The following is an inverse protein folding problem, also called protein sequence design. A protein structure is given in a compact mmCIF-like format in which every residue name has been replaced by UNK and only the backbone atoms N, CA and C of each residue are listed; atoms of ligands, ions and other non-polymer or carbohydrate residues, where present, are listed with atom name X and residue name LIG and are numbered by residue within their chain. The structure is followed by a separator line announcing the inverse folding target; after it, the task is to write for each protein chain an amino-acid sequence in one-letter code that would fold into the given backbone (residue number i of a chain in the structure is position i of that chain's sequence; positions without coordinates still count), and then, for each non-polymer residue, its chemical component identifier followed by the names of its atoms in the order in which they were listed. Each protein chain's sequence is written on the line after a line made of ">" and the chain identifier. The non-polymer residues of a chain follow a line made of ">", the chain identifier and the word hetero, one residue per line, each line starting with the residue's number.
data_IF_348781548687
#
_entry.id   IF_348781548687
#
_cell.length_a   1.000
_cell.length_b   1.000
_cell.length_c   1.000
_cell.angle_alpha   90.00
_cell.angle_beta   90.00
_cell.angle_gamma   90.00
#
_symmetry.space_group_name_H-M   'P 1'
#
loop_
_entity.id
_entity.type
_entity.pdbx_description
1 polymer ?
#
# COMPACT_ATOMS: atom_id res chain seq x y z
N UNK A 1 -13.82 -5.84 9.05
CA UNK A 1 -12.34 -5.19 9.50
C UNK A 1 -12.02 -4.98 8.32
N UNK A 2 -11.48 -3.77 7.69
CA UNK A 2 -10.48 -3.62 6.11
C UNK A 2 -9.18 -4.20 5.78
N UNK A 3 -8.85 -5.72 5.89
CA UNK A 3 -7.61 -5.45 5.30
C UNK A 3 -6.26 -5.47 5.63
N UNK A 4 -6.80 -3.57 4.80
CA UNK A 4 -5.53 -2.12 4.71
C UNK A 4 -5.53 -1.74 6.08
N UNK A 5 -6.77 -1.19 6.30
CA UNK A 5 -6.41 -0.59 8.14
C UNK A 5 -5.60 -1.22 9.22
N UNK A 6 -5.73 -2.78 9.13
CA UNK A 6 -5.00 -3.52 10.02
C UNK A 6 -3.39 -3.56 9.02
N UNK A 7 -3.43 -3.89 8.10
CA UNK A 7 -2.00 -3.25 7.57
C UNK A 7 -1.11 -2.35 7.71
N UNK A 8 -2.00 -1.43 7.87
CA UNK A 8 -1.65 -0.01 8.40
C UNK A 8 -1.01 0.34 10.02
N UNK A 9 -1.99 -0.55 10.62
CA UNK A 9 -1.77 0.06 12.04
C UNK A 9 -0.71 -1.06 12.48
N UNK A 10 -0.86 -2.08 11.93
CA UNK A 10 0.43 -3.09 11.92
C UNK A 10 2.01 -2.40 11.46
N UNK A 11 2.16 -2.14 10.46
CA UNK A 11 3.51 -1.08 9.98
C UNK A 11 3.60 -0.18 10.87
N UNK A 12 2.78 0.70 11.65
CA UNK A 12 2.87 1.74 12.34
C UNK A 12 2.73 1.66 13.85
N UNK A 13 2.78 0.60 14.43
CA UNK A 13 2.38 -0.01 15.35
C UNK A 13 2.99 1.04 16.65
N UNK A 14 4.62 0.66 16.24
CA UNK A 14 5.32 1.65 17.52
C UNK A 14 5.17 3.06 17.62
N UNK A 15 4.85 3.70 16.22
CA UNK A 15 4.29 5.16 16.11
C UNK A 15 3.33 5.63 16.89
N UNK A 16 1.79 4.57 16.79
CA UNK A 16 0.64 5.10 17.35
C UNK A 16 0.66 4.36 18.55
N UNK A 17 1.56 3.65 19.43
CA UNK A 17 1.62 2.99 20.80
C UNK A 17 2.92 3.61 21.32
N UNK A 18 3.50 4.74 20.87
CA UNK A 18 4.45 5.81 21.58
C UNK A 18 4.42 6.31 22.80
N UNK A 19 5.66 6.64 23.74
CA UNK A 19 4.57 7.06 25.20
C UNK A 19 4.16 8.26 24.66
N UNK A 20 4.32 9.34 24.28
CA UNK A 20 3.61 10.32 23.55
C UNK A 20 3.05 10.33 22.22
N UNK A 21 2.15 9.47 22.23
CA UNK A 21 1.13 9.32 20.84
C UNK A 21 0.24 10.57 20.20
N UNK A 22 0.73 11.29 19.03
CA UNK A 22 0.34 12.19 17.99
C UNK A 22 -0.87 12.11 17.79
N UNK A 23 -2.34 11.88 18.69
CA UNK A 23 -3.26 10.84 18.25
C UNK A 23 -4.36 12.43 17.34
N UNK A 24 -3.66 13.49 17.07
CA UNK A 24 -4.19 14.58 16.54
C UNK A 24 -3.64 14.85 15.32
N UNK A 25 -2.19 14.43 15.05
CA UNK A 25 -1.14 14.61 14.47
C UNK A 25 -2.08 13.96 12.31
N UNK A 26 -1.85 14.84 12.16
CA UNK A 26 -2.67 14.42 10.56
C UNK A 26 -1.31 13.27 10.35
N UNK A 27 -1.84 11.80 9.85
CA UNK A 27 -0.91 10.64 9.69
C UNK A 27 -1.75 10.84 8.03
N UNK A 28 -0.23 10.71 7.02
CA UNK A 28 -0.44 10.33 5.58
C UNK A 28 0.36 8.97 5.40
N UNK A 29 -0.36 8.10 4.71
CA UNK A 29 0.39 6.71 4.49
C UNK A 29 0.07 7.09 3.01
N UNK A 30 1.42 6.43 2.20
CA UNK A 30 1.46 6.57 0.99
C UNK A 30 1.49 5.54 0.67
N UNK A 31 0.26 4.78 -0.10
CA UNK A 31 0.44 3.00 -1.13
C UNK A 31 0.80 3.02 -2.37
N UNK A 32 1.61 2.73 -2.61
CA UNK A 32 2.41 3.07 -4.28
C UNK A 32 2.25 1.79 -4.89
N UNK A 33 0.80 2.13 -5.61
CA UNK A 33 0.29 0.88 -6.66
C UNK A 33 1.15 0.83 -7.96
N UNK A 34 1.09 -0.44 -8.68
CA UNK A 34 1.91 -0.93 -9.60
C UNK A 34 0.81 -1.84 -10.43
N UNK A 35 1.29 -2.27 -11.90
CA UNK A 35 0.54 -2.94 -12.39
C UNK A 35 1.88 -4.42 -12.15
N UNK A 36 1.52 -5.19 -11.74
CA UNK A 36 2.46 -6.62 -11.71
C UNK A 36 2.04 -7.88 -12.75
N UNK A 37 2.79 -8.38 -13.25
CA UNK A 37 2.67 -9.44 -13.89
C UNK A 37 1.77 -10.50 -13.27
N UNK A 38 0.83 -10.90 -14.02
CA UNK A 38 0.05 -12.14 -13.96
C UNK A 38 0.33 -13.67 -14.10
N UNK A 39 1.51 -13.51 -14.64
CA UNK A 39 2.55 -14.96 -15.09
C UNK A 39 3.75 -14.73 -14.53
N UNK A 40 3.93 -15.93 -13.93
CA UNK A 40 5.42 -15.73 -12.82
C UNK A 40 6.50 -15.50 -14.02
N UNK A 41 6.58 -16.22 -15.30
CA UNK A 41 7.55 -16.21 -15.85
C UNK A 41 7.90 -14.73 -16.21
N UNK A 42 6.61 -14.14 -16.49
CA UNK A 42 6.80 -12.59 -17.39
C UNK A 42 7.39 -12.17 -15.87
N UNK A 43 6.64 -11.99 -14.91
CA UNK A 43 7.51 -11.36 -13.83
C UNK A 43 9.10 -11.96 -13.50
N UNK A 44 9.50 -12.71 -13.52
CA UNK A 44 11.12 -13.14 -13.59
C UNK A 44 11.45 -12.88 -14.70
N UNK A 45 11.54 -12.40 -15.83
CA UNK A 45 11.67 -12.34 -17.32
C UNK A 45 12.20 -10.59 -16.88
N UNK A 46 10.80 -9.97 -16.58
CA UNK A 46 11.07 -8.57 -16.36
C UNK A 46 12.20 -8.27 -14.98
N UNK A 47 11.93 -8.98 -14.14
CA UNK A 47 13.20 -8.76 -12.76
C UNK A 47 14.86 -9.09 -13.71
N UNK A 48 14.84 -9.96 -14.58
CA UNK A 48 16.38 -10.49 -14.94
C UNK A 48 17.14 -9.42 -15.38
N UNK A 49 17.94 -8.68 -14.90
CA UNK A 49 18.62 -7.66 -15.77
C UNK A 49 19.70 -8.61 -17.28
N UNK A 50 19.84 -9.74 -17.73
CA UNK A 50 20.08 -10.79 -18.66
C UNK A 50 19.73 -10.79 -19.61
N UNK A 51 18.13 -10.41 -19.97
CA UNK A 51 17.59 -10.23 -20.40
C UNK A 51 17.18 -8.89 -21.13
N UNK A 52 17.43 -8.56 -22.29
CA UNK A 52 17.27 -7.19 -22.95
C UNK A 52 15.63 -6.51 -22.60
N UNK A 53 16.06 -5.52 -21.71
CA UNK A 53 14.90 -4.93 -21.84
C UNK A 53 13.84 -4.77 -22.89
N UNK A 54 14.17 -4.29 -23.93
CA UNK A 54 13.37 -4.67 -25.41
C UNK A 54 12.95 -5.18 -25.72
N UNK A 55 13.39 -6.69 -25.66
CA UNK A 55 12.38 -7.68 -25.97
C UNK A 55 11.26 -7.95 -25.63
N UNK A 56 11.32 -7.71 -24.13
CA UNK A 56 10.19 -7.92 -23.07
C UNK A 56 8.88 -6.33 -23.70
N UNK A 57 9.67 -5.02 -23.77
CA UNK A 57 8.91 -4.12 -24.26
C UNK A 57 7.91 -4.45 -25.50
N UNK A 58 8.36 -5.09 -26.14
CA UNK A 58 7.26 -5.71 -27.12
C UNK A 58 6.36 -6.82 -27.33
N UNK A 59 6.84 -7.67 -26.09
CA UNK A 59 5.86 -8.45 -25.53
C UNK A 59 4.41 -8.21 -25.03
N UNK A 60 3.83 -8.24 -25.52
CA UNK A 60 2.48 -8.42 -24.89
C UNK A 60 2.10 -9.06 -22.94
N UNK A 61 2.19 -8.56 -21.84
CA UNK A 61 2.16 -8.85 -20.67
C UNK A 61 1.01 -8.50 -20.21
N UNK A 62 0.12 -9.05 -19.43
CA UNK A 62 -0.95 -8.87 -19.14
C UNK A 62 -0.64 -8.93 -17.16
N UNK A 63 -1.22 -7.92 -17.05
CA UNK A 63 -0.92 -8.12 -15.08
C UNK A 63 -2.08 -7.47 -14.45
N UNK A 64 -2.17 -7.80 -13.10
CA UNK A 64 -3.06 -6.66 -12.15
C UNK A 64 -2.25 -5.76 -11.12
N UNK A 65 -3.37 -4.81 -10.14
CA UNK A 65 -2.84 -3.61 -10.03
C UNK A 65 -2.32 -4.71 -8.47
N UNK A 66 -1.10 -3.91 -7.57
CA UNK A 66 -0.87 -4.45 -6.75
C UNK A 66 -0.32 -2.92 -5.82
N UNK A 67 0.32 -3.44 -4.56
CA UNK A 67 0.76 -2.38 -3.13
C UNK A 67 2.26 -2.69 -3.66
N UNK A 68 2.96 -1.85 -3.91
CA UNK A 68 4.06 -2.63 -3.86
C UNK A 68 5.19 -2.09 -2.75
N UNK A 69 4.09 -0.81 -1.51
CA UNK A 69 4.80 -0.38 -0.31
C UNK A 69 4.06 0.41 -0.16
N UNK A 70 4.48 0.74 1.04
CA UNK A 70 3.18 2.04 1.87
C UNK A 70 4.76 2.43 2.80
N UNK A 71 4.63 3.85 2.54
CA UNK A 71 5.57 5.13 3.18
C UNK A 71 4.69 6.15 4.24
N UNK A 72 5.21 6.53 4.77
CA UNK A 72 4.78 7.78 6.14
C UNK A 72 5.06 9.05 4.81
N UNK A 73 4.47 9.57 4.95
CA UNK A 73 4.66 10.90 4.28
C UNK A 73 3.92 11.95 5.03
N UNK A 74 3.79 12.41 6.05
CA UNK A 74 2.57 13.29 6.87
C UNK A 74 4.18 14.64 6.86
N UNK A 75 5.14 14.16 6.49
CA UNK A 75 5.92 15.32 6.46
C UNK A 75 6.29 16.30 5.39
N UNK A 76 5.31 15.63 3.69
CA UNK A 76 5.22 16.42 3.12
C UNK A 76 3.87 17.55 3.43
N UNK A 77 3.98 18.47 2.53
CA UNK A 77 2.85 19.60 2.68
C UNK A 77 1.92 19.08 2.07
N UNK A 78 0.58 19.01 2.96
CA UNK A 78 -0.38 18.00 2.43
C UNK A 78 -1.12 19.23 1.35
N UNK A 79 -2.13 18.97 0.54
CA UNK A 79 -2.73 19.50 -0.13
C UNK A 79 -3.67 20.24 0.45
N UNK A 80 -4.44 21.25 0.36
CA UNK A 80 -5.69 21.69 0.98
C UNK A 80 -6.80 20.67 1.01
N UNK A 81 -6.59 20.01 -0.04
CA UNK A 81 -7.82 19.22 -0.12
C UNK A 81 -7.77 17.61 0.60
N UNK A 82 -6.42 17.65 0.99
CA UNK A 82 -6.18 16.30 2.33
C UNK A 82 -6.36 16.47 3.32
N UNK A 83 -5.54 17.89 3.47
CA UNK A 83 -6.53 18.65 5.32
C UNK A 83 -7.57 18.58 5.61
N UNK A 84 -8.67 19.20 4.71
CA UNK A 84 -9.96 19.39 4.75
C UNK A 84 -10.66 17.96 4.43
N UNK A 85 -10.01 16.93 4.14
CA UNK A 85 -10.66 15.46 3.91
C UNK A 85 -10.72 14.60 5.41
N UNK A 86 -9.20 14.61 5.97
CA UNK A 86 -8.54 14.62 6.99
C UNK A 86 -9.50 14.76 7.87
N UNK A 87 -9.37 16.68 7.89
CA UNK A 87 -10.56 17.41 9.45
C UNK A 87 -11.79 16.82 9.25
N UNK A 88 -12.62 16.56 8.04
CA UNK A 88 -13.72 16.62 8.05
C UNK A 88 -14.16 14.49 8.79
N UNK A 89 -13.06 13.93 8.35
CA UNK A 89 -13.04 12.76 9.26
C UNK A 89 -13.19 12.38 10.37
N UNK A 90 -11.85 13.37 10.82
CA UNK A 90 -11.61 13.37 12.51
C UNK A 90 -12.87 13.88 13.01
N UNK A 91 -13.52 14.89 12.63
CA UNK A 91 -14.16 15.73 13.43
C UNK A 91 -15.49 14.81 13.47
N UNK A 92 -15.71 14.17 12.25
CA UNK A 92 -16.82 12.97 12.60
C UNK A 92 -16.63 12.12 13.69
N UNK A 93 -15.34 11.22 13.76
CA UNK A 93 -14.73 10.37 14.76
C UNK A 93 -15.10 10.70 15.84
N UNK A 94 -14.29 12.33 16.68
CA UNK A 94 -14.55 13.24 17.71
C UNK A 94 -15.90 13.06 18.05
N UNK A 95 -17.39 13.53 16.94
CA UNK A 95 -18.28 13.45 17.31
C UNK A 95 -18.85 12.26 17.93
N UNK A 96 -18.06 10.93 17.10
CA UNK A 96 -18.76 9.55 17.64
C UNK A 96 -18.35 9.37 18.61
N UNK A 97 -17.65 10.73 19.11
CA UNK A 97 -17.08 9.34 21.00
C UNK A 97 -15.36 9.07 21.04
N UNK A 98 -14.97 8.56 19.61
CA UNK A 98 -13.59 8.12 19.72
C UNK A 98 -12.35 9.48 19.39
N UNK A 99 -12.01 9.75 20.23
CA UNK A 99 -11.00 11.18 20.57
C UNK A 99 -9.82 10.76 20.64
N UNK A 100 -9.64 9.43 21.44
CA UNK A 100 -8.55 8.15 21.69
C UNK A 100 -8.01 7.61 20.01
N UNK A 101 -8.88 7.73 19.03
CA UNK A 101 -8.19 7.26 17.66
C UNK A 101 -7.28 7.91 16.92
N UNK A 102 -6.49 7.17 15.74
CA UNK A 102 -5.62 8.25 15.26
C UNK A 102 -6.60 7.86 14.11
N UNK A 103 -6.33 9.18 13.08
CA UNK A 103 -6.67 9.42 12.16
C UNK A 103 -6.21 9.69 11.17
N UNK A 104 -5.89 8.28 9.83
CA UNK A 104 -4.90 8.19 8.96
C UNK A 104 -5.46 8.56 7.81
N UNK A 105 -4.60 9.23 6.81
CA UNK A 105 -5.42 9.60 5.75
C UNK A 105 -4.28 8.40 4.62
N UNK A 106 -4.94 7.58 3.80
CA UNK A 106 -3.69 6.68 2.83
C UNK A 106 -4.16 7.29 1.41
N UNK A 107 -3.34 7.54 0.49
CA UNK A 107 -3.04 7.89 -0.30
C UNK A 107 -2.76 6.56 -1.28
N UNK A 108 -3.36 6.54 -2.42
CA UNK A 108 -2.98 4.98 -3.07
C UNK A 108 -2.27 6.01 -4.97
N UNK A 109 -1.27 5.78 -4.96
CA UNK A 109 -0.31 6.65 -5.97
C UNK A 109 0.08 5.63 -7.43
N UNK A 110 -0.12 6.04 -8.15
CA UNK A 110 0.03 5.42 -9.57
C UNK A 110 1.27 6.38 -10.18
N UNK A 111 2.56 5.70 -10.44
CA UNK A 111 3.24 6.29 -11.11
C UNK A 111 3.54 8.38 -10.59
N UNK A 112 3.42 8.45 -8.97
CA UNK A 112 3.60 9.61 -8.63
C UNK A 112 2.23 10.59 -8.75
N UNK A 113 1.28 10.06 -9.01
CA UNK A 113 0.02 10.93 -9.18
C UNK A 113 -1.05 9.91 -8.24
N UNK A 114 -1.74 11.01 -7.16
CA UNK A 114 -2.76 10.36 -6.28
C UNK A 114 -3.85 9.97 -6.84
N UNK A 115 -4.71 8.78 -6.85
CA UNK A 115 -5.39 8.46 -7.68
C UNK A 115 -7.14 8.07 -6.64
N UNK A 116 -6.83 7.79 -5.38
CA UNK A 116 -7.53 7.95 -4.62
C UNK A 116 -6.86 8.05 -3.20
N UNK A 117 -7.87 8.78 -2.37
CA UNK A 117 -7.70 9.02 -1.36
C UNK A 117 -8.38 8.54 0.03
N UNK A 118 -8.36 7.45 1.01
CA UNK A 118 -9.39 6.85 2.04
C UNK A 118 -8.92 7.47 2.94
N UNK A 119 -9.83 8.30 4.16
CA UNK A 119 -9.75 8.45 5.87
C UNK A 119 -9.54 6.99 6.38
N UNK A 120 -9.47 6.74 7.60
CA UNK A 120 -9.27 5.12 8.28
C UNK A 120 -8.96 6.15 9.79
N UNK A 121 -10.28 5.43 10.35
CA UNK A 121 -9.71 5.61 11.84
C UNK A 121 -8.89 4.13 12.59
N UNK A 122 -7.91 4.45 13.32
CA UNK A 122 -6.94 3.16 14.04
C UNK A 122 -7.45 3.30 15.31
N UNK A 123 -8.17 2.27 15.72
CA UNK A 123 -9.10 2.61 17.45
C UNK A 123 -8.17 2.02 18.11
N UNK A 124 -8.01 2.09 19.48
CA UNK A 124 -6.90 1.40 20.44
C UNK A 124 -7.44 -0.51 20.27
N UNK A 125 -8.59 -0.83 20.35
CA UNK A 125 -8.91 -1.77 20.36
C UNK A 125 -8.38 -2.79 18.70
N UNK A 126 -7.90 -2.01 17.18
CA UNK A 126 -7.41 -2.47 16.34
C UNK A 126 -6.02 -2.73 17.05
N UNK A 127 -5.35 -1.93 17.70
CA UNK A 127 -4.09 -2.06 18.47
C UNK A 127 -3.77 -3.14 19.07
N UNK A 128 -4.69 -3.05 20.08
CA UNK A 128 -4.83 -4.17 21.05
C UNK A 128 -4.65 -5.65 20.32
N UNK A 129 -5.33 -5.53 19.18
CA UNK A 129 -5.53 -6.79 18.79
C UNK A 129 -3.86 -7.31 17.66
N UNK A 130 -3.34 -6.02 17.18
CA UNK A 130 -2.23 -6.74 16.36
C UNK A 130 -1.35 -6.53 17.74
N UNK A 131 -1.16 -6.02 18.97
CA UNK A 131 -0.14 -6.68 20.02
C UNK A 131 -0.45 -8.06 19.95
N UNK A 132 -1.84 -8.49 20.83
CA UNK A 132 -2.26 -10.01 20.47
C UNK A 132 -1.36 -11.01 20.04
N UNK A 133 -1.78 -10.58 18.48
CA UNK A 133 -1.37 -11.33 17.48
C UNK A 133 0.03 -10.97 16.45
N UNK A 134 0.55 -10.10 17.65
CA UNK A 134 2.02 -9.79 16.79
C UNK A 134 2.05 -9.71 15.75
N UNK A 135 1.26 -9.18 15.10
CA UNK A 135 1.41 -8.78 13.48
C UNK A 135 2.38 -7.85 13.24
N UNK A 136 2.75 -7.01 14.33
CA UNK A 136 3.94 -6.11 13.60
C UNK A 136 5.32 -6.61 13.50
N UNK A 137 5.05 -7.53 14.82
CA UNK A 137 6.68 -8.57 14.19
C UNK A 137 7.00 -9.17 12.97
N UNK A 138 5.55 -9.76 12.00
CA UNK A 138 4.98 -10.09 11.04
C UNK A 138 5.61 -9.35 10.08
N UNK A 139 4.99 -8.03 10.41
CA UNK A 139 5.46 -6.95 9.08
C UNK A 139 7.35 -6.25 9.02
N UNK A 140 7.80 -6.46 10.10
CA UNK A 140 8.73 -6.24 10.17
C UNK A 140 10.03 -6.89 9.63
N UNK A 141 9.79 -8.42 9.97
CA UNK A 141 10.75 -9.47 9.07
C UNK A 141 10.78 -9.87 8.02
N UNK A 142 9.39 -9.58 7.24
CA UNK A 142 8.68 -9.82 5.88
C UNK A 142 9.19 -8.31 5.06
N UNK A 143 8.55 -7.52 5.44
CA UNK A 143 9.18 -6.10 4.95
C UNK A 143 7.89 -6.25 4.41
N UNK A 144 6.68 -6.84 4.15
CA UNK A 144 5.87 -7.03 3.24
C UNK A 144 4.76 -7.66 4.05
N UNK A 145 4.67 -8.71 5.51
CA UNK A 145 3.40 -9.29 5.64
C UNK A 145 2.22 -8.86 5.69
N UNK A 146 1.72 -7.41 5.88
CA UNK A 146 0.10 -7.55 5.33
C UNK A 146 0.16 -6.52 4.33
N UNK A 147 0.90 -6.19 3.27
CA UNK A 147 1.10 -6.15 2.14
C UNK A 147 0.41 -7.25 1.55
N UNK A 148 1.38 -8.53 1.64
CA UNK A 148 1.20 -9.82 1.22
C UNK A 148 0.11 -9.86 1.04
N UNK A 149 -0.87 -10.63 2.20
CA UNK A 149 -2.17 -10.23 2.13
C UNK A 149 -3.18 -9.90 1.48
N UNK A 150 -2.65 -8.29 1.80
CA UNK A 150 -4.15 -6.86 0.89
C UNK A 150 -3.58 -7.48 -0.69
N UNK A 151 -2.26 -7.83 -1.38
CA UNK A 151 -2.20 -8.09 -2.28
C UNK A 151 -2.41 -9.24 -2.90
N UNK A 152 -2.36 -10.54 -1.60
CA UNK A 152 -2.98 -11.87 -2.10
C UNK A 152 -4.77 -11.67 -2.44
N UNK A 153 -5.44 -10.85 -1.47
CA UNK A 153 -6.80 -10.32 -1.72
C UNK A 153 -7.05 -9.67 -2.91
N UNK A 154 -6.20 -8.32 -3.28
CA UNK A 154 -6.50 -7.92 -4.06
C UNK A 154 -6.03 -8.71 -5.64
N UNK A 155 -5.33 -9.70 -5.69
CA UNK A 155 -4.88 -10.88 -6.81
C UNK A 155 -5.80 -11.71 -6.88
N UNK A 156 -6.49 -12.30 -5.80
CA UNK A 156 -7.85 -13.20 -6.16
C UNK A 156 -8.91 -12.80 -6.48
N UNK A 157 -9.57 -11.19 -6.51
CA UNK A 157 -10.69 -10.65 -6.46
C UNK A 157 -9.91 -10.51 -8.24
N UNK A 158 -8.98 -10.17 -8.51
CA UNK A 158 -8.59 -10.34 -10.11
C UNK A 158 -8.77 -11.02 -10.58
N UNK A 159 -8.34 -12.28 -10.44
CA UNK A 159 -8.42 -13.98 -11.11
C UNK A 159 -9.58 -14.53 -10.59
N UNK A 160 -10.55 -13.99 -9.80
CA UNK A 160 -11.28 -15.43 -9.28
C UNK A 160 -12.49 -14.82 -9.03
N UNK A 161 -12.00 -13.51 -8.68
CA UNK A 161 -13.55 -12.08 -8.33
C UNK A 161 -14.85 -12.10 -9.80
N UNK A 162 -16.15 -11.63 -8.98
CA UNK A 162 -16.77 -11.69 -10.27
C UNK A 162 -16.51 -10.62 -11.55
N UNK A 163 -15.56 -9.76 -10.82
CA UNK A 163 -14.93 -8.61 -12.01
C UNK A 163 -13.57 -8.62 -12.45
N UNK A 164 -12.89 -10.68 -12.76
CA UNK A 164 -11.53 -10.39 -12.60
C UNK A 164 -11.08 -10.05 -14.17
N UNK A 165 -12.19 -9.44 -15.08
CA UNK A 165 -11.48 -8.89 -16.37
C UNK A 165 -11.50 -7.32 -15.99
N UNK A 166 -11.87 -6.49 -15.23
CA UNK A 166 -11.99 -5.09 -14.65
C UNK A 166 -10.53 -4.72 -13.87
N UNK A 167 -9.53 -5.95 -13.18
CA UNK A 167 -8.35 -5.94 -12.70
C UNK A 167 -7.67 -5.69 -13.27
N UNK A 168 -7.25 -7.23 -14.49
CA UNK A 168 -6.26 -7.10 -15.65
C UNK A 168 -6.47 -6.01 -16.54
N UNK A 169 -5.29 -5.75 -16.88
CA UNK A 169 -4.74 -4.30 -17.67
C UNK A 169 -3.71 -4.62 -18.67
N UNK A 170 -3.35 -4.66 -19.52
CA UNK A 170 -1.97 -4.62 -20.16
C UNK A 170 -0.83 -3.85 -19.91
N UNK A 171 0.48 -4.41 -19.47
CA UNK A 171 1.59 -3.68 -19.01
C UNK A 171 1.93 -2.88 -19.60
N UNK A 172 1.99 -1.37 -19.75
CA UNK A 172 2.47 -0.51 -21.02
C UNK A 172 4.22 -0.55 -20.70
N UNK A 173 4.45 0.15 -21.69
CA UNK A 173 6.41 -0.18 -21.58
C UNK A 173 6.92 0.74 -20.48
N UNK A 174 6.54 1.94 -19.90
CA UNK A 174 6.63 2.56 -19.02
C UNK A 174 6.66 1.64 -17.34
N UNK A 175 5.34 0.59 -17.09
CA UNK A 175 5.22 -0.31 -16.43
C UNK A 175 6.58 -0.88 -16.18
N UNK A 176 7.04 -1.59 -17.53
CA UNK A 176 7.94 -2.97 -17.62
C UNK A 176 8.89 -2.30 -17.37
N UNK A 177 9.47 -0.71 -17.36
CA UNK A 177 10.56 -0.49 -17.44
C UNK A 177 10.51 -0.08 -15.53
N UNK A 178 9.73 0.48 -15.10
CA UNK A 178 9.35 1.12 -13.54
C UNK A 178 9.82 -0.20 -12.62
N UNK A 179 9.10 -1.81 -13.04
CA UNK A 179 9.41 -3.10 -12.83
C UNK A 179 10.78 -3.21 -12.73
N UNK A 180 11.47 -3.26 -13.91
CA UNK A 180 12.80 -3.91 -14.01
C UNK A 180 14.10 -2.86 -12.93
N UNK A 181 13.84 -1.38 -13.15
CA UNK A 181 14.38 -0.31 -12.02
C UNK A 181 13.86 -0.92 -10.74
N UNK A 182 12.63 -1.59 -10.38
CA UNK A 182 12.85 -1.96 -9.28
C UNK A 182 13.17 -2.93 -8.65
N UNK A 183 13.13 -4.00 -9.70
CA UNK A 183 13.98 -4.97 -9.54
C UNK A 183 15.30 -4.96 -9.09
N UNK A 184 15.87 -4.18 -10.30
CA UNK A 184 17.69 -3.72 -10.20
C UNK A 184 18.09 -3.25 -8.60
N UNK A 185 17.46 -2.20 -7.97
CA UNK A 185 17.31 -1.37 -7.04
C UNK A 185 17.60 -2.50 -5.40
N UNK A 186 16.49 -3.48 -5.83
CA UNK A 186 16.31 -4.25 -5.16
C UNK A 186 17.33 -5.73 -4.86
N UNK A 187 17.85 -5.64 -6.24
CA UNK A 187 19.03 -6.50 -5.93
C UNK A 187 20.72 -6.26 -6.13
N UNK A 188 20.51 -5.12 -5.92
CA UNK A 188 21.49 -4.46 -5.54
C UNK A 188 22.02 -4.07 -4.47
N UNK A 189 21.19 -4.59 -3.24
CA UNK A 189 20.93 -4.30 -1.59
C UNK A 189 21.54 -6.18 -1.20
N UNK A 190 22.17 -6.11 -1.64
CA UNK A 190 22.93 -7.94 -1.40
C UNK A 190 23.87 -7.58 -0.39
#
# INVERSE_FOLDING_TARGET
>A
MSSLRLALAARYYHEFTSTNPERRKMWIAGATMIIYPNDTKDAIDLANPDIPLNSLLAKQITGSIRLAEITERSNCPPDDKFEAAWKAHRNDTDRLGHREAHVVLTTFDYRNQVFFLIPFTIHPQDLALIREHKLYEIVEKENSGPLFELNAALHREAQEGDNAKKWTCPLGENDKRYLRERATKRGALV
#
